data_IF_948862603075
#
_entry.id   IF_948862603075
#
_cell.length_a   1.000
_cell.length_b   1.000
_cell.length_c   1.000
_cell.angle_alpha   90.00
_cell.angle_beta   90.00
_cell.angle_gamma   90.00
#
_symmetry.space_group_name_H-M   'P 1'
#
loop_
_entity.id
_entity.type
_entity.pdbx_description
1 polymer ?
#
# COMPACT_ATOMS: atom_id res chain seq x y z
N UNK A 1 -5.06 -24.91 12.26
CA UNK A 1 -3.51 -25.34 11.33
C UNK A 1 -3.27 -23.72 11.62
N UNK A 2 -1.20 -24.14 11.73
CA UNK A 2 -0.77 -22.70 11.96
C UNK A 2 -1.35 -22.08 11.05
N UNK A 3 -1.44 -20.69 11.25
CA UNK A 3 -1.48 -19.44 10.06
C UNK A 3 0.08 -19.13 9.78
N UNK A 4 1.27 -19.57 10.33
CA UNK A 4 2.42 -18.98 10.50
C UNK A 4 3.79 -20.27 10.19
N UNK A 5 3.81 -20.32 8.79
CA UNK A 5 5.41 -20.90 8.73
C UNK A 5 6.41 -20.50 10.26
N UNK A 6 6.82 -22.01 10.21
CA UNK A 6 8.17 -21.62 11.62
C UNK A 6 9.26 -20.79 10.58
N UNK A 7 9.84 -20.86 9.45
CA UNK A 7 11.05 -19.94 9.38
C UNK A 7 9.84 -19.00 8.24
N UNK A 8 9.48 -18.01 8.22
CA UNK A 8 9.22 -16.69 7.41
C UNK A 8 10.09 -16.05 6.83
N UNK A 9 11.18 -16.09 7.04
CA UNK A 9 12.48 -15.41 6.20
C UNK A 9 12.82 -16.67 4.80
N UNK A 10 12.98 -17.74 4.99
CA UNK A 10 12.91 -18.69 3.85
C UNK A 10 11.90 -18.75 3.13
N UNK A 11 10.95 -18.90 3.73
CA UNK A 11 9.62 -18.52 2.71
C UNK A 11 9.52 -17.23 2.17
N UNK A 12 9.80 -16.30 2.64
CA UNK A 12 9.76 -14.75 2.10
C UNK A 12 10.67 -14.90 0.87
N UNK A 13 12.19 -15.43 1.17
CA UNK A 13 13.36 -15.12 0.34
C UNK A 13 13.03 -15.96 -1.08
N UNK A 14 12.65 -17.11 -0.31
CA UNK A 14 12.47 -18.56 -1.61
C UNK A 14 11.20 -18.82 -2.49
N UNK A 15 9.91 -18.14 -2.11
CA UNK A 15 8.90 -18.45 -2.98
C UNK A 15 8.42 -17.33 -3.95
N UNK A 16 8.92 -18.18 -5.02
CA UNK A 16 8.37 -17.43 -6.22
C UNK A 16 7.49 -15.72 -5.89
N UNK A 17 6.27 -16.47 -5.26
CA UNK A 17 5.38 -15.57 -5.04
C UNK A 17 6.43 -13.93 -4.74
N UNK A 18 6.32 -14.07 -3.66
CA UNK A 18 7.04 -13.38 -2.67
C UNK A 18 8.23 -12.93 -3.67
N UNK A 19 8.84 -13.22 -3.98
CA UNK A 19 9.99 -12.91 -5.14
C UNK A 19 9.65 -12.04 -6.17
N UNK A 20 8.73 -12.28 -6.77
CA UNK A 20 8.17 -11.37 -7.62
C UNK A 20 7.67 -10.46 -7.18
N UNK A 21 6.75 -10.48 -6.29
CA UNK A 21 6.16 -9.12 -5.47
C UNK A 21 7.54 -7.85 -5.12
N UNK A 22 8.50 -8.44 -4.45
CA UNK A 22 9.36 -7.81 -3.82
C UNK A 22 10.17 -7.01 -4.73
N UNK A 23 10.13 -7.19 -6.17
CA UNK A 23 10.93 -6.57 -7.37
C UNK A 23 10.09 -5.08 -7.58
N UNK A 24 10.99 -4.02 -7.54
CA UNK A 24 10.28 -2.82 -8.34
C UNK A 24 9.59 -3.05 -9.29
N UNK A 25 8.13 -2.97 -9.18
CA UNK A 25 7.19 -3.01 -10.66
C UNK A 25 6.18 -1.56 -10.38
N UNK A 26 5.76 -1.39 -11.78
CA UNK A 26 4.52 -0.70 -11.83
C UNK A 26 3.17 -0.94 -10.72
N UNK A 27 2.49 0.04 -9.80
CA UNK A 27 1.41 -0.65 -9.31
C UNK A 27 0.65 0.82 -8.96
N UNK A 28 -0.58 -0.13 -9.36
CA UNK A 28 -1.89 1.23 -9.44
C UNK A 28 -3.07 0.78 -9.04
N UNK A 29 -3.83 1.61 -8.33
CA UNK A 29 -4.85 2.11 -7.42
C UNK A 29 -6.09 1.61 -8.75
N UNK A 30 -6.84 0.61 -7.91
CA UNK A 30 -8.01 -0.21 -8.14
C UNK A 30 -9.21 -0.11 -7.40
N UNK A 31 -9.52 1.04 -6.66
CA UNK A 31 -10.29 1.30 -6.08
C UNK A 31 -11.32 1.98 -7.12
N UNK A 32 -12.87 1.99 -7.02
CA UNK A 32 -13.66 2.60 -8.03
C UNK A 32 -13.56 2.78 -9.70
N UNK A 33 -12.93 1.71 -10.12
CA UNK A 33 -13.01 1.63 -11.36
C UNK A 33 -14.24 1.78 -12.35
N UNK A 34 -15.25 1.98 -12.06
CA UNK A 34 -16.70 2.67 -12.14
C UNK A 34 -16.63 4.15 -12.42
N UNK A 35 -15.62 4.75 -11.76
CA UNK A 35 -16.03 6.30 -11.12
C UNK A 35 -14.96 6.88 -12.08
N UNK A 36 -15.34 8.18 -12.86
CA UNK A 36 -14.46 9.33 -13.03
C UNK A 36 -12.73 9.39 -12.43
N UNK A 37 -11.90 9.62 -13.47
CA UNK A 37 -10.44 9.62 -12.90
C UNK A 37 -10.74 10.78 -11.81
N UNK A 38 -11.24 11.73 -11.57
CA UNK A 38 -11.25 13.49 -10.60
C UNK A 38 -11.36 12.56 -9.18
N UNK A 39 -12.85 11.76 -9.12
CA UNK A 39 -13.63 11.17 -8.57
C UNK A 39 -12.92 9.98 -7.92
N UNK A 40 -11.85 9.97 -8.11
CA UNK A 40 -11.18 8.17 -7.96
C UNK A 40 -10.23 8.83 -7.11
N UNK A 41 -9.01 9.88 -7.50
CA UNK A 41 -8.04 10.38 -7.06
C UNK A 41 -8.75 10.90 -6.01
N UNK A 42 -9.72 11.99 -5.50
CA UNK A 42 -9.96 12.43 -4.33
C UNK A 42 -10.73 11.04 -3.51
N UNK A 43 -11.40 10.35 -3.63
CA UNK A 43 -11.68 8.91 -3.23
C UNK A 43 -10.33 7.97 -2.70
N UNK A 44 -9.16 8.22 -3.43
CA UNK A 44 -7.57 7.29 -3.61
C UNK A 44 -7.11 8.01 -2.40
N UNK A 45 -7.18 9.81 -2.22
CA UNK A 45 -6.38 10.23 -1.01
C UNK A 45 -7.48 10.19 0.26
N UNK A 46 -8.81 10.47 0.46
CA UNK A 46 -9.49 9.77 1.50
C UNK A 46 -8.94 8.27 2.00
N UNK A 47 -8.62 7.82 1.48
CA UNK A 47 -9.26 5.90 2.00
C UNK A 47 -7.70 6.27 2.34
N UNK A 48 -6.71 7.14 1.79
CA UNK A 48 -5.05 7.33 2.59
C UNK A 48 -4.78 7.27 3.86
N UNK A 49 -5.86 8.56 3.69
CA UNK A 49 -6.00 9.18 5.28
C UNK A 49 -6.96 8.71 5.89
N UNK A 50 -7.89 7.78 5.90
CA UNK A 50 -8.63 6.82 6.46
C UNK A 50 -7.96 5.58 6.89
N UNK A 51 -6.37 5.02 6.25
CA UNK A 51 -5.28 4.30 6.62
C UNK A 51 -5.29 3.09 5.56
N UNK A 52 -6.36 3.54 4.44
CA UNK A 52 -6.84 2.08 3.65
C UNK A 52 -6.82 2.59 1.96
N UNK A 53 -5.59 1.46 1.38
CA UNK A 53 -5.90 0.95 -0.10
C UNK A 53 -6.19 -0.18 -0.70
N UNK A 54 -6.76 0.38 -2.16
CA UNK A 54 -6.61 -1.28 -2.81
C UNK A 54 -5.51 -0.91 -3.86
N UNK A 55 -4.89 -1.95 -4.14
CA UNK A 55 -3.83 -1.80 -5.12
C UNK A 55 -3.73 -3.24 -6.08
N UNK A 56 -3.03 -3.11 -7.31
CA UNK A 56 -2.61 -4.10 -7.72
C UNK A 56 -0.95 -3.79 -8.62
N UNK A 57 -0.41 -4.83 -8.68
CA UNK A 57 1.15 -5.25 -8.88
C UNK A 57 0.65 -5.31 -10.38
N UNK A 58 1.12 -5.13 -11.52
CA UNK A 58 1.19 -5.52 -12.62
C UNK A 58 1.18 -5.68 -13.63
N UNK A 59 2.91 -5.91 -12.82
CA UNK A 59 3.61 -7.45 -13.55
C UNK A 59 3.22 -8.76 -13.24
N UNK A 60 2.49 -8.58 -11.81
CA UNK A 60 1.75 -10.42 -11.59
C UNK A 60 -0.14 -9.97 -11.29
N UNK A 61 -0.54 -9.20 -11.70
CA UNK A 61 -2.08 -8.98 -11.68
C UNK A 61 -2.41 -8.91 -10.28
N UNK A 62 -1.43 -9.40 -9.07
CA UNK A 62 -1.93 -9.78 -7.68
C UNK A 62 -2.67 -7.88 -7.33
N UNK A 63 -3.68 -8.58 -6.64
CA UNK A 63 -4.55 -7.66 -6.01
C UNK A 63 -4.46 -7.26 -4.78
N UNK A 64 -4.03 -6.26 -3.98
CA UNK A 64 -4.17 -6.69 -2.22
C UNK A 64 -4.86 -5.36 -1.45
N UNK A 65 -5.20 -5.35 -0.64
CA UNK A 65 -6.32 -4.36 0.13
C UNK A 65 -5.50 -4.05 1.52
N UNK A 66 -4.98 -2.91 1.54
CA UNK A 66 -4.03 -2.61 2.51
C UNK A 66 -4.72 -1.72 3.69
N UNK A 67 -4.00 -2.11 4.95
CA UNK A 67 -4.42 -1.71 6.10
C UNK A 67 -2.98 -0.86 6.59
N UNK A 68 -3.13 0.33 6.89
CA UNK A 68 -1.64 1.13 7.23
C UNK A 68 -2.10 1.14 8.62
N UNK A 69 -3.31 1.81 9.47
CA UNK A 69 -3.52 2.40 10.72
C UNK A 69 -3.63 0.79 11.36
N UNK A 70 -3.45 -0.09 12.50
CA UNK A 70 -4.19 -1.08 13.27
C UNK A 70 -5.21 -1.13 13.37
N UNK A 71 -6.31 -1.67 13.78
CA UNK A 71 -7.50 -1.76 13.93
C UNK A 71 -7.98 -0.99 15.10
N UNK A 72 -7.03 -1.03 15.97
CA UNK A 72 -7.33 -0.83 17.73
C UNK A 72 -6.93 0.71 17.79
N UNK A 73 -6.65 1.51 16.28
CA UNK A 73 -6.21 3.09 16.81
C UNK A 73 -7.60 4.13 16.76
N UNK A 74 -9.12 3.28 16.58
CA UNK A 74 -10.20 3.65 16.60
C UNK A 74 -10.87 4.64 17.33
N UNK A 75 -9.77 4.65 18.92
CA UNK A 75 -10.13 5.56 20.01
C UNK A 75 -9.29 6.99 19.87
N UNK A 76 -9.42 7.61 19.57
CA UNK A 76 -9.19 8.97 20.19
C UNK A 76 -7.82 9.79 20.30
N UNK A 77 -6.87 9.41 19.72
CA UNK A 77 -5.70 9.80 19.46
C UNK A 77 -4.74 9.31 17.81
N UNK A 78 -5.23 9.49 16.68
CA UNK A 78 -4.44 9.61 15.86
C UNK A 78 -3.43 10.44 15.47
N UNK A 79 -3.00 10.93 16.10
CA UNK A 79 -2.22 11.90 15.98
C UNK A 79 -1.54 12.17 14.28
N UNK A 80 -1.51 13.55 13.96
CA UNK A 80 -1.55 14.25 12.89
C UNK A 80 0.22 13.89 12.69
N UNK A 81 0.98 13.52 13.46
CA UNK A 81 2.42 12.96 13.02
C UNK A 81 2.50 11.88 12.29
N UNK A 82 1.75 11.07 12.57
CA UNK A 82 1.78 8.99 12.00
C UNK A 82 1.69 9.28 10.69
N UNK A 83 0.97 10.05 10.55
CA UNK A 83 0.23 10.11 8.82
C UNK A 83 1.55 10.48 7.85
N UNK A 84 2.23 11.95 8.47
CA UNK A 84 3.30 12.31 8.09
C UNK A 84 4.59 11.46 7.72
N UNK A 85 4.27 10.27 8.44
CA UNK A 85 5.47 9.42 7.40
C UNK A 85 5.26 8.23 6.63
N UNK A 86 3.83 8.40 6.07
CA UNK A 86 3.41 7.96 4.70
C UNK A 86 3.88 8.96 3.58
N UNK A 87 3.40 10.16 4.15
CA UNK A 87 3.71 11.68 3.13
C UNK A 87 4.62 12.25 3.19
N UNK A 88 5.47 11.04 1.82
CA UNK A 88 6.97 12.07 1.30
C UNK A 88 6.15 13.07 0.35
N UNK A 89 5.78 13.76 0.83
CA UNK A 89 5.04 15.71 0.46
C UNK A 89 6.39 16.52 0.22
N UNK A 90 7.76 16.34 -0.77
CA UNK A 90 8.69 16.60 -1.41
C UNK A 90 8.47 17.47 -2.45
N UNK A 91 7.44 18.45 -2.21
CA UNK A 91 7.32 19.23 -3.45
C UNK A 91 6.95 18.97 -4.72
N UNK A 92 7.13 17.97 -5.23
CA UNK A 92 7.80 17.40 -6.47
C UNK A 92 7.11 16.26 -7.29
N UNK A 93 5.22 16.61 -6.84
CA UNK A 93 4.31 15.41 -7.61
C UNK A 93 4.21 14.68 -6.53
N UNK A 94 2.55 14.27 -6.07
CA UNK A 94 2.19 12.96 -5.07
C UNK A 94 3.07 11.75 -5.56
N UNK A 95 3.87 11.45 -5.05
CA UNK A 95 4.39 10.64 -4.73
C UNK A 95 4.62 9.37 -3.85
N UNK A 96 3.33 8.84 -3.80
CA UNK A 96 2.82 7.74 -2.19
C UNK A 96 4.08 6.67 -1.83
N UNK A 97 4.36 6.80 -1.26
CA UNK A 97 5.49 5.86 -0.80
C UNK A 97 4.94 5.07 0.04
N UNK A 98 4.37 3.43 0.01
CA UNK A 98 4.12 2.29 0.92
C UNK A 98 5.03 1.24 1.01
N UNK A 99 5.48 1.20 2.21
CA UNK A 99 6.59 -0.11 2.44
C UNK A 99 5.82 -1.32 2.80
N UNK A 100 6.24 -2.32 2.16
CA UNK A 100 5.99 -3.35 1.95
C UNK A 100 7.02 -4.54 2.84
N UNK A 101 7.20 -4.91 3.67
CA UNK A 101 8.32 -5.46 4.21
C UNK A 101 9.48 -4.46 4.26
N UNK A 102 10.50 -4.28 3.64
CA UNK A 102 11.45 -3.68 3.90
C UNK A 102 12.02 -3.30 2.32
N UNK A 103 11.02 -3.54 1.30
CA UNK A 103 10.81 -2.21 0.24
C UNK A 103 10.07 -1.28 0.42
N UNK A 104 10.36 0.03 -0.18
CA UNK A 104 9.87 1.30 -0.24
C UNK A 104 9.11 1.27 -1.43
N UNK A 105 7.95 1.27 -1.66
CA UNK A 105 6.84 0.99 -3.50
C UNK A 105 6.41 2.48 -3.29
N UNK A 106 6.88 2.70 -5.05
CA UNK A 106 6.21 4.11 -5.33
C UNK A 106 4.89 4.09 -5.82
N UNK A 107 4.17 4.26 -5.78
CA UNK A 107 2.69 4.25 -6.23
C UNK A 107 2.88 6.00 -7.16
N UNK A 108 2.80 5.13 -8.10
CA UNK A 108 3.06 6.63 -9.63
C UNK A 108 1.42 7.48 -10.32
N UNK A 109 1.39 8.13 -9.91
CA UNK A 109 0.01 8.72 -10.17
C UNK A 109 0.42 8.76 -11.96
N UNK A 110 -0.96 8.65 -12.67
CA UNK A 110 -0.49 8.55 -13.75
C UNK A 110 -1.70 10.29 -14.49
#
# INVERSE_FOLDING_TARGET
MPRVVPDQRSKFENEEFFRKLSRECEIKYTGFRDRPHEERQARFQNACRDGRSEIAFVATGTNLSLQFFPANLHGDHVSLSQTRHIHGLDGQKPRFSIMIGFSLIHLKEK
#
